data_IF_888038961054
#
_entry.id   IF_888038961054
#
_cell.length_a   1.000
_cell.length_b   1.000
_cell.length_c   1.000
_cell.angle_alpha   90.00
_cell.angle_beta   90.00
_cell.angle_gamma   90.00
#
_symmetry.space_group_name_H-M   'P 1'
#
loop_
_entity.id
_entity.type
_entity.pdbx_description
1 polymer ?
#
# COMPACT_ATOMS: atom_id res chain seq x y z
N UNK A 1 -26.86 -19.20 -12.44
CA UNK A 1 -27.09 -19.76 -13.44
C UNK A 1 -28.22 -20.80 -13.26
N UNK A 2 -28.31 -21.27 -12.32
CA UNK A 2 -29.57 -22.57 -12.05
C UNK A 2 -30.60 -22.45 -12.31
N UNK A 3 -30.94 -21.39 -11.16
CA UNK A 3 -32.15 -20.91 -11.02
C UNK A 3 -33.27 -20.42 -12.60
N UNK A 4 -32.35 -19.69 -13.44
CA UNK A 4 -32.82 -18.89 -15.14
C UNK A 4 -32.48 -20.27 -15.79
N UNK A 5 -31.63 -20.96 -15.68
CA UNK A 5 -31.93 -22.92 -16.43
C UNK A 5 -32.77 -23.04 -16.57
N UNK A 6 -33.34 -23.60 -14.62
CA UNK A 6 -34.60 -24.42 -14.75
C UNK A 6 -35.76 -23.61 -14.85
N UNK A 7 -36.31 -22.58 -14.34
CA UNK A 7 -37.46 -21.81 -14.44
C UNK A 7 -37.60 -20.97 -15.72
N UNK A 8 -36.59 -20.45 -16.56
CA UNK A 8 -36.39 -19.99 -17.95
C UNK A 8 -36.59 -20.97 -18.76
N UNK A 9 -35.93 -21.71 -18.86
CA UNK A 9 -35.69 -23.10 -20.09
C UNK A 9 -37.00 -23.42 -19.85
N UNK A 10 -37.57 -23.99 -18.65
CA UNK A 10 -39.09 -24.99 -18.66
C UNK A 10 -39.91 -24.03 -19.15
N UNK A 11 -40.12 -22.41 -18.33
CA UNK A 11 -41.00 -21.57 -18.67
C UNK A 11 -41.16 -20.69 -21.09
N UNK A 12 -39.99 -21.24 -21.44
CA UNK A 12 -40.05 -21.19 -22.98
C UNK A 12 -40.72 -22.42 -23.65
N UNK A 13 -40.49 -23.44 -22.85
CA UNK A 13 -40.68 -25.02 -23.33
C UNK A 13 -42.12 -25.06 -23.08
N UNK A 14 -42.63 -24.67 -22.24
CA UNK A 14 -44.19 -24.73 -21.71
C UNK A 14 -44.82 -23.33 -22.57
N UNK A 15 -44.15 -22.60 -22.74
CA UNK A 15 -44.84 -21.47 -23.95
C UNK A 15 -44.94 -21.97 -25.04
N UNK A 16 -44.19 -22.81 -25.43
CA UNK A 16 -43.84 -23.17 -27.05
C UNK A 16 -44.98 -24.31 -27.14
N UNK A 17 -45.12 -25.87 -26.18
CA UNK A 17 -45.32 -26.64 -26.46
C UNK A 17 -46.94 -27.35 -25.64
N UNK A 18 -47.03 -26.19 -24.59
CA UNK A 18 -48.51 -26.27 -24.03
C UNK A 18 -49.22 -25.44 -23.65
N UNK A 19 -48.89 -24.03 -23.26
CA UNK A 19 -49.23 -22.97 -23.53
C UNK A 19 -49.90 -22.29 -24.43
N UNK A 20 -49.70 -22.50 -25.91
CA UNK A 20 -49.78 -21.88 -26.95
C UNK A 20 -49.62 -20.13 -27.08
N UNK A 21 -48.52 -19.88 -26.37
CA UNK A 21 -47.69 -18.43 -26.27
C UNK A 21 -48.50 -17.88 -25.55
N UNK A 22 -49.28 -18.19 -24.04
CA UNK A 22 -50.03 -17.57 -23.13
C UNK A 22 -48.89 -17.12 -22.02
N UNK A 23 -48.01 -17.45 -22.07
CA UNK A 23 -47.32 -16.79 -21.33
C UNK A 23 -46.26 -15.87 -22.10
N UNK A 24 -46.09 -15.56 -22.95
CA UNK A 24 -45.38 -14.54 -23.77
C UNK A 24 -46.32 -13.46 -23.74
N UNK A 25 -48.06 -13.59 -23.87
CA UNK A 25 -48.39 -12.73 -23.88
C UNK A 25 -48.42 -12.00 -22.16
N UNK A 26 -47.86 -12.48 -21.11
CA UNK A 26 -47.69 -11.64 -19.75
C UNK A 26 -46.29 -11.01 -19.60
N UNK A 27 -45.45 -11.32 -20.49
CA UNK A 27 -43.82 -10.27 -20.44
C UNK A 27 -44.10 -8.64 -20.00
N UNK A 28 -45.40 -8.46 -20.06
CA UNK A 28 -45.32 -7.04 -19.80
C UNK A 28 -46.07 -6.63 -18.76
N UNK A 29 -46.16 -8.22 -17.73
CA UNK A 29 -47.02 -7.84 -16.49
C UNK A 29 -46.49 -9.56 -15.62
N UNK A 30 -45.07 -9.12 -15.22
CA UNK A 30 -44.35 -10.36 -15.22
C UNK A 30 -44.71 -11.19 -13.15
N UNK A 31 -45.60 -9.72 -12.48
CA UNK A 31 -46.38 -10.40 -11.17
C UNK A 31 -47.26 -11.64 -11.69
N UNK A 32 -47.93 -11.50 -12.58
CA UNK A 32 -49.14 -12.56 -13.25
C UNK A 32 -48.40 -13.69 -13.66
N UNK A 33 -47.09 -14.10 -14.47
CA UNK A 33 -46.65 -14.48 -14.74
C UNK A 33 -45.96 -15.46 -14.75
N UNK A 34 -45.10 -15.37 -13.24
CA UNK A 34 -44.92 -16.53 -12.03
C UNK A 34 -46.17 -17.38 -11.89
N UNK A 35 -47.06 -16.97 -11.42
CA UNK A 35 -48.07 -17.83 -11.31
C UNK A 35 -48.90 -18.40 -12.39
N UNK A 36 -49.12 -17.94 -13.49
CA UNK A 36 -49.45 -18.62 -14.57
C UNK A 36 -48.41 -19.52 -15.25
N UNK A 37 -47.16 -19.63 -14.61
CA UNK A 37 -46.43 -20.90 -15.01
C UNK A 37 -46.62 -21.69 -14.56
N UNK A 38 -46.50 -21.00 -13.27
CA UNK A 38 -46.74 -22.46 -12.22
C UNK A 38 -48.15 -23.26 -12.48
N UNK A 39 -49.19 -22.47 -12.52
CA UNK A 39 -50.68 -23.21 -13.18
C UNK A 39 -50.38 -24.61 -14.03
N UNK A 40 -48.92 -24.72 -14.99
CA UNK A 40 -48.76 -25.81 -15.77
C UNK A 40 -48.07 -26.79 -15.48
N UNK A 41 -47.54 -26.55 -13.78
CA UNK A 41 -47.03 -27.42 -13.33
C UNK A 41 -47.63 -28.41 -12.00
N UNK A 42 -47.15 -29.54 -12.07
CA UNK A 42 -48.11 -30.27 -10.83
C UNK A 42 -48.25 -29.57 -9.86
N UNK A 43 -49.26 -29.93 -9.27
CA UNK A 43 -49.60 -29.46 -7.57
C UNK A 43 -49.71 -27.55 -8.29
N UNK A 44 -50.27 -27.10 -8.46
CA UNK A 44 -50.08 -25.82 -8.92
C UNK A 44 -50.93 -25.01 -7.80
N UNK A 45 -51.19 -25.03 -7.09
CA UNK A 45 -51.91 -24.34 -5.42
C UNK A 45 -50.76 -24.79 -4.40
N UNK A 46 -50.28 -26.07 -4.17
CA UNK A 46 -49.07 -26.14 -3.57
C UNK A 46 -47.72 -25.15 -3.59
N UNK A 47 -46.92 -25.24 -4.94
CA UNK A 47 -46.11 -24.37 -5.73
C UNK A 47 -46.65 -22.98 -6.06
N UNK A 48 -47.68 -22.28 -5.88
CA UNK A 48 -47.77 -21.24 -6.13
C UNK A 48 -47.98 -20.73 -4.56
N UNK A 49 -48.26 -21.08 -3.62
CA UNK A 49 -48.36 -21.00 -2.04
C UNK A 49 -47.00 -21.10 -1.52
N UNK A 50 -46.68 -21.45 -1.98
CA UNK A 50 -44.71 -22.15 -1.35
C UNK A 50 -43.93 -20.94 -2.29
N UNK A 51 -44.39 -21.09 -3.30
CA UNK A 51 -43.90 -19.53 -4.40
C UNK A 51 -43.95 -17.80 -3.58
N UNK A 52 -45.38 -17.57 -2.57
CA UNK A 52 -45.84 -16.46 -2.06
C UNK A 52 -45.28 -16.59 -0.60
N UNK A 53 -44.96 -17.65 -0.10
CA UNK A 53 -44.38 -18.04 1.38
C UNK A 53 -43.24 -17.31 0.94
N UNK A 54 -41.97 -17.67 -0.40
CA UNK A 54 -40.87 -17.58 -0.23
C UNK A 54 -40.32 -16.26 -0.65
N UNK A 55 -41.00 -15.45 -2.01
CA UNK A 55 -41.33 -13.99 -2.09
C UNK A 55 -41.47 -13.46 -0.90
N UNK A 56 -42.28 -13.66 0.36
CA UNK A 56 -42.52 -12.82 1.46
C UNK A 56 -41.29 -12.89 2.40
N UNK A 57 -41.13 -14.25 2.41
CA UNK A 57 -39.46 -14.51 3.10
C UNK A 57 -38.34 -13.66 2.74
N UNK A 58 -38.04 -13.57 1.46
CA UNK A 58 -37.22 -13.20 1.00
C UNK A 58 -36.82 -11.25 0.81
N UNK A 59 -38.58 -10.85 0.87
CA UNK A 59 -39.45 -9.69 1.19
C UNK A 59 -38.77 -8.73 2.61
N UNK A 60 -39.33 -10.16 3.57
CA UNK A 60 -39.07 -9.51 4.83
C UNK A 60 -37.35 -9.51 5.36
N UNK A 61 -36.98 -10.32 4.86
CA UNK A 61 -35.43 -10.65 5.41
C UNK A 61 -34.57 -9.72 4.45
N UNK A 62 -35.06 -8.65 3.48
CA UNK A 62 -34.44 -8.05 2.68
C UNK A 62 -34.06 -6.40 3.76
N UNK A 63 -35.77 -6.40 3.40
CA UNK A 63 -36.03 -4.80 4.30
C UNK A 63 -35.48 -4.88 5.63
N UNK A 64 -35.70 -5.99 6.62
CA UNK A 64 -34.48 -6.13 7.62
C UNK A 64 -33.25 -5.89 7.98
N UNK A 65 -32.62 -6.17 7.19
CA UNK A 65 -31.25 -6.07 6.56
C UNK A 65 -31.08 -4.61 5.99
N UNK A 66 -31.61 -3.97 5.06
CA UNK A 66 -31.93 -2.44 4.75
C UNK A 66 -32.07 -1.80 5.24
N UNK A 67 -32.89 -1.83 6.61
CA UNK A 67 -33.28 -0.84 7.73
C UNK A 67 -32.29 -0.78 8.95
N UNK A 68 -31.75 -2.27 9.13
CA UNK A 68 -30.63 -1.95 9.90
C UNK A 68 -29.25 -1.18 9.51
N UNK A 69 -28.65 -1.37 8.17
CA UNK A 69 -27.98 -1.01 7.64
C UNK A 69 -28.34 0.65 7.60
N UNK A 70 -29.37 1.38 7.23
CA UNK A 70 -30.13 2.56 7.28
C UNK A 70 -29.68 2.94 8.68
N UNK A 71 -30.36 2.61 9.76
CA UNK A 71 -30.45 2.77 11.19
C UNK A 71 -28.67 2.98 10.93
N UNK A 72 -27.84 1.82 11.05
CA UNK A 72 -26.23 1.95 11.53
C UNK A 72 -25.48 3.26 10.81
N UNK A 73 -25.60 4.12 9.55
CA UNK A 73 -25.33 4.69 8.77
C UNK A 73 -25.66 6.22 9.55
N UNK A 74 -27.50 6.24 9.52
CA UNK A 74 -27.57 7.82 10.49
C UNK A 74 -27.16 7.83 11.98
N UNK A 75 -26.93 6.47 12.60
CA UNK A 75 -25.99 6.24 13.99
C UNK A 75 -25.05 6.63 13.91
N UNK A 76 -24.36 7.89 14.02
CA UNK A 76 -22.92 8.20 13.91
C UNK A 76 -22.21 7.54 15.29
N UNK A 77 -22.21 6.57 15.81
CA UNK A 77 -21.71 5.56 16.76
C UNK A 77 -21.96 4.48 16.51
N UNK A 78 -20.98 4.03 16.24
CA UNK A 78 -20.53 2.40 15.35
C UNK A 78 -20.33 1.46 16.77
N UNK A 79 -20.58 2.28 18.30
CA UNK A 79 -20.45 1.43 19.30
C UNK A 79 -21.66 0.66 20.17
N UNK A 80 -22.68 1.88 19.71
CA UNK A 80 -23.97 1.66 20.46
C UNK A 80 -25.44 1.09 19.15
N UNK A 81 -25.67 -0.01 19.89
CA UNK A 81 -27.02 -0.46 19.15
C UNK A 81 -28.08 0.45 18.80
N UNK A 82 -28.30 1.01 17.60
CA UNK A 82 -28.89 1.89 16.91
C UNK A 82 -30.30 1.64 17.28
N UNK A 83 -31.13 3.19 17.82
CA UNK A 83 -32.18 2.76 18.37
C UNK A 83 -33.31 2.36 17.98
N UNK A 84 -34.03 1.48 18.17
CA UNK A 84 -34.78 0.39 17.70
C UNK A 84 -36.26 1.36 17.53
N UNK A 85 -35.99 2.88 17.71
CA UNK A 85 -37.64 3.68 17.23
C UNK A 85 -37.46 4.06 15.86
N UNK A 86 -36.07 4.03 15.34
CA UNK A 86 -35.57 4.88 14.25
C UNK A 86 -35.70 3.76 12.91
N UNK A 87 -35.31 2.32 13.62
CA UNK A 87 -36.00 1.26 12.62
C UNK A 87 -36.96 0.76 12.30
N UNK A 88 -38.12 1.43 13.43
CA UNK A 88 -39.56 1.77 13.13
C UNK A 88 -39.87 2.38 11.86
N UNK A 89 -39.36 3.81 12.26
CA UNK A 89 -39.46 4.69 11.64
C UNK A 89 -38.92 4.76 10.04
N UNK A 90 -37.81 3.93 9.96
CA UNK A 90 -37.05 3.62 8.47
C UNK A 90 -38.45 2.69 7.84
N UNK A 91 -38.97 1.70 8.36
CA UNK A 91 -39.59 0.56 8.36
C UNK A 91 -40.97 1.15 7.50
N UNK A 92 -41.49 1.92 8.40
CA UNK A 92 -42.79 2.92 8.31
C UNK A 92 -42.33 3.88 7.01
N UNK A 93 -41.08 4.52 6.65
CA UNK A 93 -41.10 5.38 5.35
C UNK A 93 -40.79 4.67 4.27
N UNK A 94 -40.40 3.06 4.01
CA UNK A 94 -40.17 2.77 3.25
C UNK A 94 -41.48 1.86 2.99
N UNK A 95 -42.65 1.90 3.31
CA UNK A 95 -43.51 1.01 3.19
C UNK A 95 -44.69 2.37 2.35
N UNK A 96 -44.89 3.81 3.26
CA UNK A 96 -45.46 4.65 2.50
C UNK A 96 -44.68 4.73 1.11
N UNK A 97 -43.51 4.82 1.24
CA UNK A 97 -42.57 5.10 -0.37
C UNK A 97 -43.27 4.34 -1.15
N UNK A 98 -43.16 2.74 -1.19
CA UNK A 98 -43.73 1.76 -1.53
C UNK A 98 -45.50 1.96 -2.27
N UNK A 99 -45.77 2.42 -1.20
CA UNK A 99 -47.66 1.95 -1.40
C UNK A 99 -47.71 3.77 -2.60
N UNK A 100 -47.18 4.72 -2.09
CA UNK A 100 -47.33 6.11 -3.09
C UNK A 100 -46.55 5.72 -4.47
N UNK A 101 -45.53 5.16 -4.75
CA UNK A 101 -44.72 4.55 -6.25
C UNK A 101 -45.86 3.83 -6.65
N UNK A 102 -46.34 2.47 -5.87
CA UNK A 102 -46.80 1.32 -6.27
C UNK A 102 -48.29 2.31 -7.25
N UNK A 103 -49.09 3.01 -6.27
CA UNK A 103 -50.59 4.20 -6.65
C UNK A 103 -50.30 4.59 -8.18
N UNK A 104 -48.97 5.69 -7.86
CA UNK A 104 -48.46 6.42 -9.04
C UNK A 104 -48.54 6.25 -10.69
N UNK A 105 -48.38 4.98 -10.32
CA UNK A 105 -48.49 3.95 -11.94
C UNK A 105 -47.58 2.70 -11.78
N UNK A 106 -47.36 2.03 -10.56
CA UNK A 106 -47.16 0.70 -11.02
C UNK A 106 -45.30 0.07 -11.09
N UNK A 107 -45.02 -0.74 -11.13
CA UNK A 107 -44.08 -1.38 -11.72
C UNK A 107 -42.96 -0.16 -12.73
N UNK A 108 -43.60 0.16 -13.53
CA UNK A 108 -42.98 0.69 -14.41
C UNK A 108 -42.22 1.96 -13.63
N UNK A 109 -43.04 2.94 -12.57
CA UNK A 109 -42.40 3.89 -12.37
C UNK A 109 -41.42 3.65 -11.22
N UNK A 110 -41.82 2.39 -10.52
CA UNK A 110 -41.03 2.22 -9.28
C UNK A 110 -39.69 1.69 -9.98
N UNK A 111 -39.23 1.30 -11.63
CA UNK A 111 -38.49 0.92 -12.40
C UNK A 111 -37.17 1.59 -12.74
N UNK A 112 -38.08 3.01 -13.28
CA UNK A 112 -37.34 4.54 -13.39
C UNK A 112 -36.78 5.30 -12.21
N UNK A 113 -37.50 5.19 -10.87
CA UNK A 113 -37.15 5.72 -9.66
C UNK A 113 -35.75 4.94 -9.16
N UNK A 114 -35.66 3.46 -9.49
CA UNK A 114 -34.34 3.15 -8.75
C UNK A 114 -33.78 3.45 -10.02
N UNK A 115 -33.55 3.55 -11.29
CA UNK A 115 -32.56 4.08 -12.29
C UNK A 115 -32.33 5.50 -12.16
N UNK A 116 -32.85 6.34 -11.95
CA UNK A 116 -32.56 7.84 -11.06
C UNK A 116 -31.88 7.84 -9.98
N UNK A 117 -32.04 7.12 -8.47
CA UNK A 117 -31.25 6.64 -7.66
C UNK A 117 -30.23 5.78 -7.79
N UNK A 118 -30.35 5.14 -8.40
CA UNK A 118 -28.58 4.22 -8.41
C UNK A 118 -27.97 5.24 -9.71
N UNK A 119 -28.11 6.43 -10.31
CA UNK A 119 -27.00 6.31 -11.33
C UNK A 119 -26.06 7.67 -9.89
N UNK A 120 -26.40 8.45 -9.42
CA UNK A 120 -25.60 8.96 -8.55
C UNK A 120 -24.82 8.13 -7.53
N UNK A 121 -25.50 7.40 -7.04
CA UNK A 121 -24.64 5.92 -6.01
C UNK A 121 -24.14 5.35 -6.94
N UNK A 122 -23.96 5.32 -8.46
CA UNK A 122 -22.43 4.52 -8.80
C UNK A 122 -21.73 5.66 -9.23
N UNK A 123 -21.74 7.06 -9.14
CA UNK A 123 -20.67 7.69 -9.34
C UNK A 123 -20.32 7.52 -7.80
N UNK A 124 -20.73 7.49 -6.95
CA UNK A 124 -20.32 7.44 -5.52
C UNK A 124 -19.55 5.83 -5.20
N UNK A 125 -19.85 5.03 -5.70
CA UNK A 125 -19.04 3.96 -5.93
C UNK A 125 -17.78 3.50 -6.17
N UNK A 126 -17.81 4.64 -7.58
CA UNK A 126 -16.86 5.16 -7.91
C UNK A 126 -15.33 5.74 -7.37
N UNK A 127 -16.10 6.82 -6.67
CA UNK A 127 -14.94 7.35 -6.04
C UNK A 127 -14.76 6.64 -4.75
N UNK A 128 -15.49 5.35 -4.21
CA UNK A 128 -14.90 4.32 -2.96
C UNK A 128 -14.11 3.83 -3.67
N UNK A 129 -13.93 3.51 -4.99
CA UNK A 129 -12.89 2.44 -5.70
C UNK A 129 -11.84 2.98 -5.97
N UNK A 130 -11.46 4.07 -6.43
CA UNK A 130 -10.38 4.90 -6.43
C UNK A 130 -9.97 5.28 -5.17
N UNK A 131 -10.53 5.79 -4.27
CA UNK A 131 -10.36 5.87 -2.28
C UNK A 131 -9.58 4.21 -1.85
N UNK A 132 -10.44 3.43 -2.01
CA UNK A 132 -9.54 2.19 -1.96
C UNK A 132 -8.12 2.06 -1.98
N UNK A 133 -8.25 1.69 -3.74
CA UNK A 133 -6.88 1.77 -4.58
C UNK A 133 -5.81 3.27 -3.61
N UNK A 134 -6.22 3.90 -3.86
CA UNK A 134 -5.25 4.71 -2.63
C UNK A 134 -4.97 4.49 -1.76
N UNK A 135 -5.90 3.58 -0.80
CA UNK A 135 -5.63 3.24 0.56
C UNK A 135 -4.57 2.07 0.66
N UNK A 136 -5.19 1.19 -0.25
CA UNK A 136 -3.77 0.42 -0.80
C UNK A 136 -2.82 0.12 -1.05
N UNK A 137 -2.83 1.03 -1.73
CA UNK A 137 -0.89 1.82 -2.24
C UNK A 137 -0.47 2.40 -1.35
N UNK A 138 -1.10 3.76 -0.11
CA UNK A 138 -0.56 4.11 0.93
C UNK A 138 0.12 2.51 1.89
N UNK A 139 -0.77 1.73 1.78
CA UNK A 139 -0.47 0.23 2.92
C UNK A 139 0.44 -0.37 2.36
N UNK A 140 0.89 -0.28 1.26
CA UNK A 140 1.99 -1.57 0.21
C UNK A 140 3.24 -0.38 0.96
N UNK A 141 3.42 0.49 0.97
CA UNK A 141 4.70 1.89 0.91
C UNK A 141 5.04 1.60 2.34
N UNK A 142 3.99 1.67 3.17
CA UNK A 142 4.04 1.46 4.40
C UNK A 142 4.99 -0.20 4.23
N UNK A 143 4.30 -1.59 4.22
CA UNK A 143 4.90 -2.31 4.11
C UNK A 143 6.17 -2.66 3.54
N UNK A 144 6.58 -1.83 2.43
CA UNK A 144 7.42 -2.23 1.75
C UNK A 144 8.90 -1.03 1.84
N UNK A 145 8.63 -0.55 3.12
CA UNK A 145 9.37 0.54 3.51
C UNK A 145 10.37 -0.44 3.98
N UNK A 146 11.66 -0.55 3.43
CA UNK A 146 12.92 -1.35 4.05
C UNK A 146 13.28 -0.51 5.09
N UNK A 147 14.13 -1.08 6.66
CA UNK A 147 14.72 -0.57 7.20
C UNK A 147 16.20 0.26 6.60
N UNK A 148 16.44 1.32 6.82
CA UNK A 148 18.25 1.37 6.85
C UNK A 148 19.15 0.43 6.68
N UNK A 149 19.98 0.35 5.93
CA UNK A 149 20.55 -0.55 5.81
C UNK A 149 22.17 -0.64 7.30
N UNK A 150 22.16 1.01 7.75
CA UNK A 150 22.78 0.88 8.78
C UNK A 150 22.02 0.00 9.81
N UNK A 151 20.61 -0.30 9.98
CA UNK A 151 20.31 -0.46 11.13
C UNK A 151 20.86 -2.11 11.34
N UNK A 152 21.20 -2.87 10.69
CA UNK A 152 21.48 -4.08 10.60
C UNK A 152 22.99 -4.33 11.21
N UNK A 153 23.48 -3.01 11.46
CA UNK A 153 24.87 -3.07 12.66
C UNK A 153 24.09 -2.89 13.68
N UNK A 154 22.98 -2.50 14.18
CA UNK A 154 22.56 -1.99 15.78
C UNK A 154 22.28 -3.48 16.76
N UNK A 155 23.49 -2.86 17.85
CA UNK A 155 22.96 -3.89 19.17
C UNK A 155 22.29 -3.18 19.90
N UNK A 156 22.09 -4.16 20.94
CA UNK A 156 21.39 -3.75 21.93
C UNK A 156 21.73 -2.92 23.65
N UNK A 157 23.41 -2.38 22.84
CA UNK A 157 24.22 -2.17 23.94
C UNK A 157 23.59 -0.19 24.43
N UNK A 158 23.43 0.35 23.01
CA UNK A 158 23.66 1.75 23.06
C UNK A 158 22.47 2.01 22.68
N UNK A 159 21.37 1.50 23.01
CA UNK A 159 19.85 1.49 22.46
C UNK A 159 19.12 3.45 22.81
N UNK A 160 19.82 3.82 24.36
CA UNK A 160 19.17 5.15 24.68
C UNK A 160 20.05 6.38 24.00
N UNK A 161 21.21 6.25 23.69
CA UNK A 161 22.09 7.24 22.80
C UNK A 161 21.77 6.67 21.24
N UNK A 162 20.95 5.87 20.80
CA UNK A 162 20.32 5.46 19.52
C UNK A 162 19.25 6.46 19.19
N UNK A 163 18.28 6.20 20.36
CA UNK A 163 17.05 6.53 20.73
C UNK A 163 17.09 8.51 20.63
N UNK A 164 17.74 9.02 21.47
CA UNK A 164 18.09 10.07 21.67
C UNK A 164 18.26 11.01 20.19
N UNK A 165 19.36 10.55 19.67
CA UNK A 165 19.97 10.24 17.98
C UNK A 165 18.22 10.68 17.10
N UNK A 166 17.73 9.79 17.11
CA UNK A 166 16.70 9.45 16.16
C UNK A 166 15.36 10.87 16.66
N UNK A 167 15.61 11.60 18.06
CA UNK A 167 13.99 11.96 18.25
C UNK A 167 14.73 13.32 18.19
N UNK A 168 15.85 13.77 18.07
CA UNK A 168 17.08 14.97 17.82
C UNK A 168 16.75 15.16 16.66
N UNK A 169 16.54 16.07 15.42
CA UNK A 169 16.98 17.07 14.33
C UNK A 169 18.29 17.06 14.47
N UNK A 170 19.03 16.54 13.39
CA UNK A 170 20.53 16.31 13.09
C UNK A 170 20.75 18.32 12.37
N UNK A 171 21.58 18.54 12.96
CA UNK A 171 22.47 20.13 11.76
C UNK A 171 23.43 20.36 11.02
N UNK A 172 23.89 20.63 10.47
CA UNK A 172 25.08 20.18 9.81
C UNK A 172 26.52 20.65 10.53
N UNK A 173 26.09 21.20 11.84
CA UNK A 173 27.63 21.26 13.18
C UNK A 173 27.54 19.88 13.37
N UNK A 174 26.55 19.14 13.47
CA UNK A 174 26.36 17.34 14.44
C UNK A 174 26.91 16.90 12.85
N UNK A 175 27.03 16.40 11.60
CA UNK A 175 27.72 16.29 10.85
C UNK A 175 28.74 16.41 10.49
N UNK A 176 29.17 17.80 10.84
CA UNK A 176 30.56 18.14 10.95
C UNK A 176 31.42 17.37 12.23
N UNK A 177 30.85 17.35 13.40
CA UNK A 177 31.18 16.78 14.45
C UNK A 177 31.22 14.74 14.20
N UNK A 178 30.54 14.59 13.87
CA UNK A 178 30.09 13.06 13.36
C UNK A 178 31.47 13.01 12.43
N UNK A 179 31.80 13.47 11.11
CA UNK A 179 32.91 13.18 10.51
C UNK A 179 34.39 13.48 10.95
N UNK A 180 34.42 14.51 12.13
CA UNK A 180 35.39 14.47 12.43
C UNK A 180 35.60 13.57 13.75
N UNK A 181 34.49 13.29 14.36
CA UNK A 181 34.67 12.20 15.67
C UNK A 181 34.90 11.17 15.32
N UNK A 182 34.16 11.08 14.68
CA UNK A 182 33.60 9.43 14.36
C UNK A 182 34.23 8.56 13.05
N UNK A 183 33.81 9.37 11.93
CA UNK A 183 34.38 9.07 10.80
C UNK A 183 35.88 8.82 10.70
N UNK A 184 36.47 10.34 10.81
CA UNK A 184 37.91 10.10 10.02
C UNK A 184 38.79 9.20 10.88
N UNK A 185 38.55 9.25 12.49
CA UNK A 185 39.39 8.30 13.41
C UNK A 185 38.97 7.29 12.91
N UNK A 186 37.87 6.68 12.37
CA UNK A 186 37.91 5.30 12.31
C UNK A 186 38.46 4.70 10.87
N UNK A 187 38.20 5.86 10.16
CA UNK A 187 38.97 5.76 8.72
C UNK A 187 40.96 5.41 8.74
N UNK A 188 41.01 6.44 9.31
CA UNK A 188 42.55 6.47 10.08
C UNK A 188 42.58 5.43 10.88
N UNK A 189 42.39 4.31 11.62
CA UNK A 189 42.23 3.57 12.22
C UNK A 189 42.78 2.20 10.88
N UNK A 190 41.65 2.10 9.99
CA UNK A 190 41.73 1.19 9.12
C UNK A 190 42.53 1.09 8.21
N UNK A 191 42.73 2.49 7.65
CA UNK A 191 44.13 2.85 6.93
C UNK A 191 45.74 2.32 7.95
N UNK A 192 45.37 2.90 8.71
CA UNK A 192 47.16 2.06 9.67
C UNK A 192 47.26 1.13 9.20
N UNK A 193 46.23 -0.20 9.63
CA UNK A 193 46.55 -1.49 9.57
C UNK A 193 46.64 -1.99 7.96
N UNK A 194 45.77 -1.29 6.77
CA UNK A 194 45.79 -1.71 5.58
C UNK A 194 47.56 -1.54 5.19
N UNK A 195 47.62 -0.30 5.67
CA UNK A 195 49.52 0.29 5.39
C UNK A 195 50.01 -0.63 6.09
N UNK A 196 50.54 -1.19 7.13
CA UNK A 196 50.99 -1.02 7.98
C UNK A 196 51.50 -2.85 8.03
N UNK A 197 50.00 -3.62 7.84
CA UNK A 197 50.14 -5.32 7.71
C UNK A 197 50.18 -5.55 5.94
N UNK A 198 49.45 -5.07 5.12
CA UNK A 198 49.25 -5.08 3.59
C UNK A 198 49.60 -4.78 2.52
N UNK A 199 50.54 -3.38 2.88
CA UNK A 199 51.41 -3.10 2.25
C UNK A 199 50.21 -1.87 0.98
N UNK A 200 49.32 -2.17 1.29
CA UNK A 200 48.59 -1.08 0.18
C UNK A 200 48.38 0.72 0.62
N UNK A 201 48.28 1.25 -0.84
CA UNK A 201 48.78 2.38 -0.89
C UNK A 201 47.21 3.30 -0.71
N UNK A 202 46.98 3.44 0.72
CA UNK A 202 45.76 4.28 1.17
C UNK A 202 45.51 5.48 1.86
N UNK A 203 44.55 6.52 1.21
CA UNK A 203 44.80 8.08 1.44
C UNK A 203 43.36 8.79 1.63
N UNK A 204 43.56 9.58 2.83
CA UNK A 204 42.27 10.09 3.04
C UNK A 204 42.07 11.50 3.30
N UNK A 205 41.36 12.13 2.08
CA UNK A 205 40.44 13.29 1.84
C UNK A 205 39.97 13.93 2.73
N UNK A 206 40.12 14.68 3.11
CA UNK A 206 39.04 15.53 3.76
C UNK A 206 38.80 17.11 3.26
N UNK A 207 37.10 16.89 3.46
CA UNK A 207 37.01 18.36 2.71
C UNK A 207 35.88 19.53 4.04
N UNK A 208 36.58 19.44 4.88
CA UNK A 208 35.68 20.07 6.31
C UNK A 208 35.36 21.47 5.84
N UNK A 209 35.95 22.40 5.08
CA UNK A 209 35.66 23.86 5.00
C UNK A 209 35.04 23.84 3.93
N UNK A 210 34.53 23.38 2.93
CA UNK A 210 33.81 22.98 1.93
C UNK A 210 32.02 23.24 2.41
N UNK A 211 31.12 23.50 1.79
CA UNK A 211 29.48 23.85 1.44
C UNK A 211 28.77 22.47 2.00
N UNK A 212 29.59 21.32 1.14
CA UNK A 212 28.97 20.31 2.11
C UNK A 212 30.33 19.22 2.74
N UNK A 213 30.10 19.65 3.59
CA UNK A 213 31.95 18.54 4.30
C UNK A 213 31.65 17.27 4.42
N UNK A 214 32.70 16.91 3.71
CA UNK A 214 33.21 15.50 3.57
C UNK A 214 34.59 14.60 3.48
N UNK A 215 34.53 13.59 4.13
CA UNK A 215 35.60 12.39 4.17
C UNK A 215 35.84 11.62 3.33
N UNK A 216 36.52 11.32 2.38
CA UNK A 216 37.06 9.94 1.58
C UNK A 216 38.01 8.96 2.01
N UNK A 217 37.70 8.06 2.35
CA UNK A 217 38.74 6.71 2.15
C UNK A 217 39.06 6.25 0.47
N UNK A 218 40.04 5.93 0.71
CA UNK A 218 40.60 5.74 -0.75
C UNK A 218 41.82 4.82 -0.97
N UNK A 219 41.67 3.19 -1.32
CA UNK A 219 42.35 2.54 -2.04
C UNK A 219 42.95 2.86 -3.38
N UNK A 220 44.33 2.72 -3.57
CA UNK A 220 44.40 2.97 -4.65
C UNK A 220 45.30 1.62 -5.67
N UNK A 221 44.96 1.75 -6.76
CA UNK A 221 45.14 0.29 -7.45
C UNK A 221 45.87 0.57 -8.72
N UNK A 222 46.93 0.25 -8.96
CA UNK A 222 48.24 0.83 -10.28
C UNK A 222 47.28 0.39 -11.72
N UNK A 223 46.28 -1.02 -11.55
CA UNK A 223 45.93 -1.53 -12.83
C UNK A 223 43.84 -1.27 -12.78
N UNK A 224 43.85 -0.99 -12.08
CA UNK A 224 42.51 -1.09 -11.91
C UNK A 224 41.92 0.37 -10.89
N UNK A 225 40.50 0.62 -11.08
CA UNK A 225 39.36 1.73 -10.25
C UNK A 225 39.95 1.22 -8.99
N UNK A 226 40.15 2.53 -8.60
CA UNK A 226 40.83 2.83 -7.01
C UNK A 226 39.33 2.58 -6.52
N UNK A 227 39.37 1.93 -5.36
CA UNK A 227 38.16 1.81 -4.13
C UNK A 227 38.20 3.34 -3.35
N UNK A 228 36.96 3.37 -3.55
CA UNK A 228 36.51 4.89 -2.30
C UNK A 228 35.48 5.11 -1.96
N UNK A 229 35.28 4.97 -0.61
CA UNK A 229 34.05 5.11 0.44
C UNK A 229 33.97 6.77 0.70
N UNK A 230 33.63 7.61 0.56
CA UNK A 230 32.86 8.68 0.67
C UNK A 230 31.46 9.07 1.50
N UNK A 231 31.93 9.68 2.67
CA UNK A 231 31.01 10.19 3.47
C UNK A 231 30.40 11.95 3.39
N UNK A 232 29.44 12.60 2.96
CA UNK A 232 28.77 13.66 3.00
C UNK A 232 27.59 14.44 3.54
N UNK A 233 27.62 15.21 4.15
CA UNK A 233 26.81 16.27 4.57
C UNK A 233 25.57 16.72 3.47
N UNK A 234 24.39 16.04 3.40
CA UNK A 234 23.44 16.12 2.99
C UNK A 234 21.91 16.89 3.39
N UNK A 235 21.42 17.98 2.64
CA UNK A 235 20.30 18.55 3.53
C UNK A 235 18.96 17.82 2.81
N UNK A 236 18.34 17.75 3.61
CA UNK A 236 16.98 17.18 3.48
C UNK A 236 15.98 18.15 4.05
N UNK A 237 14.77 18.58 3.37
CA UNK A 237 13.43 19.15 3.85
C UNK A 237 12.76 18.21 4.94
N UNK A 238 12.43 18.98 5.68
CA UNK A 238 11.20 18.57 6.67
C UNK A 238 9.94 18.91 6.50
N UNK A 239 8.95 17.79 6.32
CA UNK A 239 7.50 18.60 5.75
C UNK A 239 6.68 19.14 6.79
N UNK A 240 6.29 20.26 6.80
CA UNK A 240 5.76 21.12 7.51
C UNK A 240 4.72 20.19 8.73
N UNK A 241 3.62 19.45 8.26
CA UNK A 241 3.11 18.84 9.15
C UNK A 241 3.90 18.09 10.35
N UNK A 242 5.49 17.61 10.07
CA UNK A 242 6.00 17.33 10.99
C UNK A 242 6.66 19.10 12.56
N UNK A 243 6.71 19.24 11.57
CA UNK A 243 7.13 20.81 11.93
C UNK A 243 6.18 21.29 13.00
N UNK A 244 4.78 21.37 13.00
CA UNK A 244 3.66 21.50 13.52
C UNK A 244 2.88 20.53 14.26
N UNK A 245 3.45 19.61 14.57
CA UNK A 245 3.41 18.38 15.58
C UNK A 245 3.03 18.49 16.66
N UNK A 246 2.26 19.08 17.40
CA UNK A 246 2.75 19.64 19.02
C UNK A 246 3.06 18.19 20.21
N UNK A 247 3.12 17.05 19.50
CA UNK A 247 3.47 16.33 19.65
C UNK A 247 5.13 15.74 19.45
N UNK A 248 5.83 16.13 18.70
CA UNK A 248 7.06 16.45 18.44
C UNK A 248 7.76 17.71 17.97
N UNK A 249 7.84 18.10 19.68
CA UNK A 249 8.74 19.24 19.84
C UNK A 249 10.05 19.49 19.51
N UNK A 250 10.66 18.65 19.15
CA UNK A 250 12.16 18.05 19.01
C UNK A 250 12.53 18.93 16.97
N UNK A 251 11.26 18.61 16.43
CA UNK A 251 11.01 18.86 14.95
C UNK A 251 11.03 20.11 14.55
N UNK A 252 11.92 21.60 14.64
CA UNK A 252 11.55 22.41 15.06
C UNK A 252 12.23 23.31 13.38
N UNK A 253 13.48 22.98 12.30
CA UNK A 253 13.72 23.14 11.56
C UNK A 253 13.19 23.05 9.97
N UNK A 254 13.54 23.66 9.17
CA UNK A 254 12.70 23.29 7.98
C UNK A 254 13.60 22.22 7.14
N UNK A 255 14.83 22.40 7.34
CA UNK A 255 16.62 21.85 7.03
C UNK A 255 16.57 20.54 8.12
N UNK A 256 17.12 19.18 7.99
CA UNK A 256 17.78 18.17 8.63
C UNK A 256 19.23 18.47 7.89
N UNK A 257 19.65 17.59 8.25
CA UNK A 257 21.64 17.30 7.15
C UNK A 257 21.70 15.75 8.11
N UNK A 258 21.80 15.03 7.24
CA UNK A 258 22.44 13.21 7.36
C UNK A 258 23.59 13.77 6.92
N UNK A 259 24.42 12.57 6.90
CA UNK A 259 25.67 11.67 6.50
C UNK A 259 25.56 10.68 5.44
N UNK A 260 25.76 11.14 4.76
CA UNK A 260 25.75 10.11 3.55
C UNK A 260 26.61 9.71 2.71
N UNK A 261 26.39 8.36 2.20
CA UNK A 261 27.87 7.60 2.06
C UNK A 261 27.55 7.75 0.41
N UNK A 262 28.41 8.10 -0.52
CA UNK A 262 28.88 8.28 -1.63
C UNK A 262 29.90 6.96 -2.47
N UNK A 263 29.94 6.71 -3.52
CA UNK A 263 30.69 5.59 -3.88
C UNK A 263 31.23 6.04 -5.04
N UNK A 264 32.31 5.49 -5.76
CA UNK A 264 32.81 5.97 -7.13
C UNK A 264 32.24 5.20 -8.23
N UNK A 265 31.67 4.35 -7.96
CA UNK A 265 30.86 3.46 -9.03
C UNK A 265 29.48 4.26 -9.35
N UNK A 266 28.89 5.07 -8.45
CA UNK A 266 27.61 5.68 -8.96
C UNK A 266 26.63 5.34 -7.95
N UNK A 267 26.55 4.00 -6.86
CA UNK A 267 25.14 3.50 -6.25
C UNK A 267 24.82 4.47 -5.97
N UNK A 268 23.53 4.51 -5.63
CA UNK A 268 22.87 5.29 -4.22
C UNK A 268 23.99 4.68 -3.13
N UNK A 269 23.64 6.14 -2.11
CA UNK A 269 24.24 5.93 -0.76
C UNK A 269 23.24 5.68 0.41
N UNK A 270 23.48 5.24 1.70
CA UNK A 270 23.07 5.43 2.65
C UNK A 270 23.50 6.37 3.94
N UNK A 271 22.41 6.54 4.79
CA UNK A 271 22.59 7.21 5.78
C UNK A 271 23.66 6.56 6.60
N UNK A 272 24.50 7.33 7.53
CA UNK A 272 25.49 6.81 8.39
C UNK A 272 25.41 7.50 9.51
N UNK A 273 24.60 7.97 10.07
CA UNK A 273 24.59 8.65 11.19
C UNK A 273 24.74 8.18 12.32
N UNK A 274 24.14 7.35 12.56
CA UNK A 274 23.67 6.12 13.94
C UNK A 274 25.39 5.39 14.25
N UNK A 275 26.04 5.19 13.01
CA UNK A 275 26.66 3.97 13.08
C UNK A 275 28.11 4.78 14.07
N UNK A 276 28.67 3.73 14.64
CA UNK A 276 29.93 4.36 15.79
C UNK A 276 31.11 3.73 14.61
N UNK A 277 32.50 4.01 15.40
CA UNK A 277 33.74 3.90 14.63
C UNK A 277 34.04 2.94 14.09
N UNK A 278 33.54 1.35 15.09
CA UNK A 278 33.59 0.21 14.77
C UNK A 278 32.80 -0.54 13.73
N UNK A 279 31.88 0.07 13.83
CA UNK A 279 30.42 0.04 12.94
C UNK A 279 30.96 0.58 11.63
N UNK A 280 31.39 1.42 11.72
CA UNK A 280 31.90 2.34 10.09
C UNK A 280 33.07 1.02 9.75
N UNK A 281 33.83 0.87 10.67
CA UNK A 281 35.18 0.54 9.31
C UNK A 281 34.22 -0.62 9.13
N UNK A 282 33.46 -1.76 9.62
CA UNK A 282 32.86 -2.93 9.15
C UNK A 282 31.98 -2.62 8.17
N UNK A 283 31.51 -1.81 7.79
CA UNK A 283 30.51 -1.12 6.85
C UNK A 283 31.87 -0.93 5.65
N UNK A 284 32.64 -0.43 5.53
CA UNK A 284 33.87 0.22 4.85
C UNK A 284 34.73 -1.17 4.22
N UNK A 285 35.07 -2.35 5.06
CA UNK A 285 35.06 -4.01 4.80
C UNK A 285 34.10 -4.38 4.05
N UNK A 286 32.91 -4.20 4.30
CA UNK A 286 32.05 -5.10 3.75
C UNK A 286 31.90 -4.52 2.26
N UNK A 287 31.96 -3.07 1.66
CA UNK A 287 31.73 -2.14 1.11
C UNK A 287 33.60 -2.63 0.27
N UNK A 288 34.32 -2.94 0.79
CA UNK A 288 35.87 -3.32 0.11
C UNK A 288 35.31 -4.88 -0.81
N UNK A 289 34.94 -5.81 0.03
CA UNK A 289 34.79 -7.26 0.02
C UNK A 289 33.86 -7.19 -1.49
N UNK A 290 33.09 -6.07 -1.15
CA UNK A 290 32.02 -6.53 -2.68
C UNK A 290 32.75 -5.85 -3.57
N UNK A 291 33.45 -5.11 -3.42
CA UNK A 291 34.32 -4.16 -4.91
C UNK A 291 35.20 -5.80 -4.94
N UNK A 292 36.18 -6.08 -4.06
CA UNK A 292 36.99 -7.11 -4.85
C UNK A 292 35.87 -8.59 -5.92
N UNK A 293 35.17 -8.76 -5.06
CA UNK A 293 34.31 -9.58 -5.93
C UNK A 293 33.49 -9.11 -7.57
N UNK A 294 33.66 -7.91 -6.87
CA UNK A 294 33.50 -7.46 -8.39
C UNK A 294 34.59 -7.10 -9.22
N UNK A 295 35.65 -7.10 -8.68
CA UNK A 295 36.66 -7.20 -9.80
C UNK A 295 37.00 -8.59 -10.14
N UNK A 296 36.50 -9.05 -9.66
CA UNK A 296 37.01 -10.91 -9.69
C UNK A 296 36.44 -11.43 -10.87
N UNK A 297 34.70 -10.70 -11.07
CA UNK A 297 33.83 -11.41 -11.67
C UNK A 297 34.37 -10.40 -13.44
N UNK A 298 34.59 -9.09 -13.27
CA UNK A 298 35.46 -8.39 -14.60
C UNK A 298 36.17 -9.04 -15.02
N UNK A 299 37.41 -9.62 -14.40
CA UNK A 299 38.06 -10.60 -14.41
C UNK A 299 37.74 -11.82 -14.97
N UNK A 300 36.94 -12.34 -14.60
CA UNK A 300 36.52 -13.65 -15.43
C UNK A 300 35.58 -13.41 -16.55
N UNK A 301 35.05 -12.71 -16.85
CA UNK A 301 34.56 -11.68 -18.48
C UNK A 301 35.01 -11.65 -19.33
N UNK A 302 36.19 -10.87 -19.14
CA UNK A 302 37.72 -10.29 -19.65
C UNK A 302 37.84 -11.69 -20.00
N UNK A 303 38.61 -12.69 -19.37
CA UNK A 303 39.45 -13.61 -19.56
C UNK A 303 38.53 -14.45 -20.29
N UNK A 304 37.51 -14.92 -20.45
CA UNK A 304 36.25 -15.78 -20.94
C UNK A 304 36.81 -15.02 -22.42
N UNK A 305 36.23 -14.53 -22.65
CA UNK A 305 36.56 -13.31 -24.27
C UNK A 305 37.62 -13.49 -24.66
N UNK A 306 38.64 -12.98 -24.00
CA UNK A 306 40.48 -13.63 -24.84
C UNK A 306 40.12 -15.20 -25.13
N UNK A 307 40.15 -15.85 -23.91
CA UNK A 307 40.09 -17.05 -24.86
C UNK A 307 39.26 -17.58 -25.35
N UNK A 308 37.96 -17.08 -25.96
CA UNK A 308 37.00 -16.77 -27.39
C UNK A 308 37.85 -16.70 -28.85
N UNK A 309 38.65 -15.49 -28.57
CA UNK A 309 39.22 -14.62 -29.54
C UNK A 309 40.63 -15.78 -30.00
N UNK A 310 41.22 -16.75 -28.89
CA UNK A 310 42.10 -16.49 -29.59
C UNK A 310 41.77 -18.32 -30.24
N UNK A 311 40.65 -18.59 -29.95
CA UNK A 311 39.94 -20.01 -30.64
C UNK A 311 39.41 -19.62 -32.08
N UNK A 312 39.71 -18.65 -32.78
CA UNK A 312 39.15 -18.29 -33.77
C UNK A 312 40.25 -18.00 -34.42
#
# INVERSE_FOLDING_TARGET
MIWFTIFGDTAIWINERLANGALSELINVPEKLLFKFLNYLPLPTLTGLLSLLVISLFFITSADSGIYVLNNIASRDKSLSAPRWQAIMWGLLMSIVAIVLMRSGGLPILQTMTLIVALPFMLLMLIMCVSLWKGLNADQKYFTTKVTPTSVYWNGENWQERLEQILNQTQEQDILKFLKRTALPAMRELRQELIGKYGLSVHINTYFEQTEPAVEFIIQKESLRDFMYGIKSVGREVSEQLINDDHLPHIQHNMTYEPYTYFFDGRIGYDVQYMNSQELIADILKQYERYLSLLADVGQELMSHQQTELAE
#
